data_IF_918494357948
#
_entry.id   IF_918494357948
#
_cell.length_a   1.000
_cell.length_b   1.000
_cell.length_c   1.000
_cell.angle_alpha   90.00
_cell.angle_beta   90.00
_cell.angle_gamma   90.00
#
_symmetry.space_group_name_H-M   'P 1'
#
loop_
_entity.id
_entity.type
_entity.pdbx_description
1 polymer ?
#
# COMPACT_ATOMS: atom_id res chain seq x y z
N UNK A 1 -0.33 -3.00 -11.82
CA UNK A 1 0.82 -3.33 -10.81
C UNK A 1 1.26 -5.02 -11.35
N UNK A 2 2.32 -4.91 -11.13
CA UNK A 2 3.36 -6.42 -11.47
C UNK A 2 3.07 -7.23 -10.70
N UNK A 3 2.64 -8.80 -11.37
CA UNK A 3 2.64 -9.83 -10.71
C UNK A 3 3.08 -10.21 -9.34
N UNK A 4 4.19 -10.11 -9.27
CA UNK A 4 5.13 -10.09 -8.12
C UNK A 4 4.44 -9.51 -6.59
N UNK A 5 4.01 -8.06 -7.29
CA UNK A 5 3.91 -7.61 -5.75
C UNK A 5 2.26 -7.71 -5.72
N UNK A 6 1.77 -8.09 -6.77
CA UNK A 6 0.06 -8.52 -6.39
C UNK A 6 -0.03 -10.44 -5.55
N UNK A 7 1.02 -10.62 -6.14
CA UNK A 7 1.44 -11.72 -4.81
C UNK A 7 1.36 -11.60 -3.55
N UNK A 8 2.22 -10.74 -3.51
CA UNK A 8 2.29 -10.08 -2.00
C UNK A 8 1.34 -9.81 -1.36
N UNK A 9 0.94 -8.72 -2.03
CA UNK A 9 -0.12 -8.49 -1.33
C UNK A 9 -1.80 -8.81 -1.43
N UNK A 10 -1.39 -10.57 -1.96
CA UNK A 10 -2.68 -11.88 -1.94
C UNK A 10 -2.42 -12.00 -0.50
N UNK A 11 -1.15 -12.20 -0.63
CA UNK A 11 -0.34 -13.52 0.42
C UNK A 11 -1.07 -12.61 2.36
N UNK A 12 -0.47 -11.60 1.88
CA UNK A 12 -0.38 -10.47 3.15
C UNK A 12 -1.64 -10.44 3.54
N UNK A 13 -3.32 -10.53 2.70
CA UNK A 13 -4.42 -10.12 2.73
C UNK A 13 -4.69 -11.41 3.28
N UNK A 14 -4.59 -12.54 2.90
CA UNK A 14 -4.82 -13.95 3.32
C UNK A 14 -4.39 -14.06 4.85
N UNK A 15 -3.08 -13.63 4.92
CA UNK A 15 -2.64 -13.56 6.50
C UNK A 15 -3.52 -12.63 7.56
N UNK A 16 -3.79 -11.11 7.04
CA UNK A 16 -4.35 -10.52 7.99
C UNK A 16 -5.79 -10.55 8.00
N UNK A 17 -6.88 -11.70 7.14
CA UNK A 17 -7.75 -11.82 7.26
C UNK A 17 -8.49 -12.82 8.10
N UNK A 18 -7.32 -13.74 9.13
CA UNK A 18 -7.66 -14.99 9.52
C UNK A 18 -7.51 -13.66 10.83
N UNK A 19 -6.96 -12.78 11.58
CA UNK A 19 -6.68 -12.15 12.57
C UNK A 19 -7.98 -11.06 12.76
N UNK A 20 -7.90 -10.04 11.48
CA UNK A 20 -8.10 -8.65 11.31
C UNK A 20 -8.97 -9.03 10.02
N UNK A 21 -9.81 -9.29 10.11
CA UNK A 21 -11.29 -9.26 8.79
C UNK A 21 -11.53 -8.00 8.00
N UNK A 22 -11.81 -6.84 9.16
CA UNK A 22 -11.90 -5.45 9.02
C UNK A 22 -10.39 -4.46 8.33
N UNK A 23 -9.16 -4.71 8.83
CA UNK A 23 -8.30 -4.38 8.06
C UNK A 23 -7.09 -4.89 7.09
N UNK A 24 -7.68 -5.62 6.54
CA UNK A 24 -6.94 -6.15 5.47
C UNK A 24 -6.90 -5.07 4.06
N UNK A 25 -7.59 -4.29 4.03
CA UNK A 25 -7.28 -2.98 3.12
C UNK A 25 -6.48 -2.11 3.63
N UNK A 26 -6.50 -1.62 4.91
CA UNK A 26 -5.80 -0.91 5.44
C UNK A 26 -4.20 -1.84 5.48
N UNK A 27 -3.97 -2.45 5.67
CA UNK A 27 -2.30 -3.53 5.63
C UNK A 27 -1.91 -3.41 4.49
N UNK A 28 -2.87 -4.01 3.37
CA UNK A 28 -2.28 -4.02 1.80
C UNK A 28 -1.72 -2.81 1.45
N UNK A 29 -3.48 -1.89 1.82
CA UNK A 29 -2.60 -0.37 1.36
C UNK A 29 -1.22 0.28 1.55
N UNK A 30 -1.46 0.10 3.10
CA UNK A 30 -0.20 0.84 3.56
C UNK A 30 1.21 -0.03 2.83
N UNK A 31 1.01 -1.36 2.94
CA UNK A 31 2.52 -1.79 1.92
C UNK A 31 2.24 -1.36 0.96
N UNK A 32 1.25 -1.32 0.10
CA UNK A 32 1.22 -1.22 -1.27
C UNK A 32 1.88 0.37 -1.53
N UNK A 33 1.29 1.34 -0.75
CA UNK A 33 1.22 2.71 -1.21
C UNK A 33 2.81 3.06 -0.01
N UNK A 34 3.08 2.78 0.67
CA UNK A 34 3.92 3.37 1.74
C UNK A 34 5.26 2.34 0.84
N UNK A 35 5.67 1.68 0.27
CA UNK A 35 6.73 0.98 -0.22
C UNK A 35 6.76 1.34 -1.98
N UNK A 36 5.90 1.40 -2.19
CA UNK A 36 6.03 1.38 -3.93
C UNK A 36 5.54 2.95 -4.51
N UNK A 37 4.21 3.19 -4.15
CA UNK A 37 3.78 4.59 -4.45
C UNK A 37 4.41 6.07 -4.22
N UNK A 38 4.38 5.88 -2.84
CA UNK A 38 5.07 7.35 -2.25
C UNK A 38 6.90 7.13 -2.54
N UNK A 39 7.32 6.02 -2.41
CA UNK A 39 9.11 6.76 -2.70
C UNK A 39 8.84 7.52 -4.03
N UNK A 40 8.01 6.39 -5.17
CA UNK A 40 8.17 7.00 -6.70
C UNK A 40 7.72 8.91 -6.78
N UNK A 41 6.72 9.01 -5.68
CA UNK A 41 6.28 9.84 -5.76
C UNK A 41 7.55 11.23 -5.04
N UNK A 42 7.86 10.73 -3.67
CA UNK A 42 8.67 11.83 -3.32
C UNK A 42 10.54 11.62 -3.83
N UNK A 43 10.83 10.74 -3.99
CA UNK A 43 12.16 10.14 -4.58
C UNK A 43 12.25 10.01 -6.09
N UNK A 44 11.68 10.42 -7.02
CA UNK A 44 11.37 10.26 -8.05
C UNK A 44 12.50 9.49 -9.26
N UNK A 45 13.74 10.52 -9.03
CA UNK A 45 15.07 10.45 -9.38
C UNK A 45 15.78 8.74 -9.04
N UNK A 46 15.73 8.82 -7.97
CA UNK A 46 16.26 7.13 -6.90
C UNK A 46 15.26 6.09 -7.65
N UNK A 47 14.38 6.38 -7.66
CA UNK A 47 13.54 5.15 -8.25
C UNK A 47 13.35 5.13 -9.35
N UNK A 48 13.87 5.98 -10.55
CA UNK A 48 14.23 5.93 -11.91
C UNK A 48 12.73 6.32 -12.79
N UNK A 49 12.23 6.77 -12.33
CA UNK A 49 10.90 7.24 -12.44
C UNK A 49 10.89 9.00 -13.13
N UNK A 50 12.32 9.63 -13.02
CA UNK A 50 12.05 10.56 -13.66
C UNK A 50 13.66 10.99 -13.58
N UNK A 51 14.00 11.30 -14.85
CA UNK A 51 15.59 11.84 -14.87
C UNK A 51 15.78 13.20 -14.57
N UNK A 52 15.24 13.99 -14.82
CA UNK A 52 15.16 15.27 -14.79
C UNK A 52 15.43 16.65 -13.39
N UNK A 53 15.56 17.51 -13.17
CA UNK A 53 15.35 17.98 -11.70
C UNK A 53 14.17 18.43 -11.66
N UNK A 54 13.84 18.55 -10.40
CA UNK A 54 12.23 19.05 -9.66
C UNK A 54 12.48 20.06 -9.20
N UNK A 55 11.36 21.30 -9.74
CA UNK A 55 11.24 22.46 -9.19
C UNK A 55 10.68 21.99 -7.39
N UNK A 56 11.01 23.39 -6.56
CA UNK A 56 11.09 23.18 -5.35
C UNK A 56 9.35 22.77 -5.03
N UNK A 57 8.68 23.73 -6.32
CA UNK A 57 6.79 23.69 -6.35
C UNK A 57 6.73 21.99 -6.68
N UNK A 58 6.89 21.42 -7.77
CA UNK A 58 6.69 20.00 -7.99
C UNK A 58 7.48 19.26 -7.09
N UNK A 59 8.07 19.09 -6.58
CA UNK A 59 8.54 18.45 -5.27
C UNK A 59 7.82 18.15 -4.33
N UNK A 60 6.85 19.83 -3.82
CA UNK A 60 6.22 19.92 -2.51
C UNK A 60 5.18 19.31 -3.19
N UNK A 61 4.60 19.73 -4.04
CA UNK A 61 3.23 19.23 -4.78
C UNK A 61 2.96 17.58 -4.97
N UNK A 62 3.86 16.95 -5.37
CA UNK A 62 4.50 15.18 -5.24
C UNK A 62 4.65 14.55 -3.67
N UNK A 63 4.99 15.42 -2.48
CA UNK A 63 4.89 15.25 -1.21
C UNK A 63 3.29 15.14 -0.71
N UNK A 64 2.52 16.04 -1.14
CA UNK A 64 1.14 16.61 -0.49
C UNK A 64 0.34 15.31 -1.38
N UNK A 65 0.57 15.23 -2.70
CA UNK A 65 -0.19 13.76 -3.19
C UNK A 65 0.08 12.71 -2.64
N UNK A 66 1.64 12.75 -2.07
CA UNK A 66 1.87 10.91 -1.53
C UNK A 66 1.14 10.63 0.01
N UNK A 67 0.99 12.29 0.52
CA UNK A 67 -0.01 12.24 1.85
C UNK A 67 -1.40 11.80 1.63
N UNK A 68 -2.09 12.35 0.40
CA UNK A 68 -3.44 12.26 0.45
C UNK A 68 -3.52 10.78 -0.03
N UNK A 69 -2.95 10.05 -0.58
CA UNK A 69 -2.80 8.45 -1.07
C UNK A 69 -2.35 7.68 0.04
N UNK A 70 -2.08 8.03 0.59
CA UNK A 70 -1.55 7.98 2.17
C UNK A 70 -3.17 7.42 3.18
N UNK A 71 -3.91 9.00 3.06
CA UNK A 71 -4.68 9.24 4.01
C UNK A 71 -5.31 8.12 3.32
N UNK A 72 -6.05 8.33 2.30
CA UNK A 72 -7.09 7.97 1.31
C UNK A 72 -6.82 6.11 1.32
N UNK A 73 -5.54 5.23 2.00
CA UNK A 73 -5.41 4.14 1.52
C UNK A 73 -5.54 4.06 3.15
N UNK A 74 -5.61 4.51 3.78
CA UNK A 74 -5.27 4.09 5.63
C UNK A 74 -7.09 4.97 6.21
N UNK A 75 -8.17 5.30 5.25
CA UNK A 75 -9.58 5.71 5.51
C UNK A 75 -9.47 6.51 6.69
N UNK A 76 -8.03 7.31 6.40
CA UNK A 76 -7.54 8.64 7.77
C UNK A 76 -8.26 9.95 7.28
N UNK A 77 -8.61 10.72 8.38
CA UNK A 77 -9.09 11.88 7.26
C UNK A 77 -7.77 13.16 8.24
N UNK A 78 -7.65 13.96 7.23
CA UNK A 78 -6.73 15.45 7.77
C UNK A 78 -7.57 16.07 9.21
N UNK A 79 -6.85 16.36 10.42
CA UNK A 79 -7.52 16.76 11.27
C UNK A 79 -6.21 18.35 11.61
N UNK A 80 -6.90 19.13 12.72
CA UNK A 80 -6.00 19.89 13.21
C UNK A 80 -4.53 20.41 13.21
N UNK A 81 -4.03 18.83 13.24
CA UNK A 81 -2.36 19.19 13.05
C UNK A 81 -2.05 19.54 11.74
N UNK A 82 -2.94 19.37 10.55
CA UNK A 82 -2.84 19.40 9.90
C UNK A 82 -3.68 20.02 8.86
N UNK A 83 -4.23 21.39 9.62
CA UNK A 83 -5.35 21.93 8.85
C UNK A 83 -5.16 22.77 7.71
N UNK A 84 -4.02 22.43 6.87
CA UNK A 84 -4.25 23.40 5.67
C UNK A 84 -4.45 22.55 4.60
N UNK A 85 -5.03 20.58 5.18
CA UNK A 85 -5.09 19.66 4.12
C UNK A 85 -6.17 19.76 4.12
N UNK A 86 -7.04 19.98 5.42
CA UNK A 86 -8.46 19.76 5.70
C UNK A 86 -9.18 20.20 4.17
N UNK A 87 -9.36 20.88 3.27
CA UNK A 87 -10.41 20.63 1.97
C UNK A 87 -10.00 19.66 1.24
N UNK A 88 -9.00 19.12 1.48
CA UNK A 88 -9.09 17.41 0.83
C UNK A 88 -10.00 16.04 1.42
N UNK A 89 -10.31 16.25 2.62
CA UNK A 89 -11.13 15.40 3.36
C UNK A 89 -12.42 15.12 2.34
N UNK A 90 -13.04 15.79 1.47
CA UNK A 90 -14.06 15.42 0.90
C UNK A 90 -13.42 14.91 -0.83
N UNK A 91 -12.55 15.52 -0.90
CA UNK A 91 -11.83 14.14 -1.84
C UNK A 91 -11.64 12.82 -1.19
N UNK A 92 -10.80 12.43 -0.31
CA UNK A 92 -11.09 11.48 0.69
C UNK A 92 -12.37 10.69 0.33
N UNK A 93 -13.76 11.58 0.88
CA UNK A 93 -15.09 10.67 0.92
C UNK A 93 -14.97 10.37 -0.09
N UNK A 94 -14.98 11.20 -1.34
CA UNK A 94 -15.45 10.52 -2.74
C UNK A 94 -15.02 9.79 -3.42
N UNK A 95 -13.44 9.27 -2.76
CA UNK A 95 -13.05 8.24 -2.81
C UNK A 95 -12.53 6.97 -2.61
N UNK A 96 -13.53 6.75 -1.32
CA UNK A 96 -13.06 5.91 -0.21
C UNK A 96 -13.56 4.68 -1.13
N UNK A 97 -14.69 4.38 -1.54
CA UNK A 97 -15.10 3.44 -2.33
C UNK A 97 -14.35 3.07 -3.44
N UNK A 98 -13.75 3.57 -4.40
CA UNK A 98 -12.90 3.54 -5.45
C UNK A 98 -11.39 2.79 -5.16
N UNK A 99 -10.76 3.44 -3.90
CA UNK A 99 -9.85 2.45 -3.51
C UNK A 99 -10.02 1.34 -2.78
N UNK A 100 -11.18 1.01 -2.01
CA UNK A 100 -11.27 -0.21 -1.67
C UNK A 100 -11.67 -1.58 -2.83
N UNK A 101 -12.06 -0.43 -3.73
CA UNK A 101 -12.34 -1.65 -5.13
C UNK A 101 -10.98 -1.51 -5.51
N UNK A 102 -9.93 -0.96 -5.86
CA UNK A 102 -8.82 -1.08 -6.06
C UNK A 102 -7.94 -2.08 -5.38
N UNK A 103 -8.53 -2.20 -3.86
CA UNK A 103 -7.39 -3.50 -3.15
C UNK A 103 -8.23 -4.42 -3.61
N UNK A 104 -9.71 -4.50 -3.64
CA UNK A 104 -10.59 -5.87 -4.11
C UNK A 104 -9.71 -6.76 -5.38
N UNK A 105 -9.77 -5.52 -6.29
CA UNK A 105 -9.09 -6.77 -7.59
C UNK A 105 -7.41 -6.96 -7.45
N UNK A 106 -6.85 -5.92 -6.12
CA UNK A 106 -5.32 -6.52 -6.15
C UNK A 106 -5.33 -7.73 -5.37
N UNK A 107 -6.03 -7.94 -4.55
CA UNK A 107 -5.98 -8.80 -3.55
C UNK A 107 -6.84 -10.21 -4.24
N UNK A 108 -7.95 -10.16 -5.59
CA UNK A 108 -8.28 -11.40 -6.20
C UNK A 108 -7.57 -12.00 -6.62
N UNK A 109 -8.18 -13.61 -5.87
CA UNK A 109 -7.84 -14.85 -6.22
C UNK A 109 -7.85 -15.49 -7.39
N UNK A 110 -6.84 -15.80 -8.45
CA UNK A 110 -6.60 -15.92 -9.78
C UNK A 110 -7.85 -17.33 -9.82
N UNK A 111 -8.02 -17.94 -8.39
CA UNK A 111 -9.13 -19.29 -8.88
C UNK A 111 -10.61 -18.71 -8.82
N UNK A 112 -10.69 -17.82 -8.46
CA UNK A 112 -11.84 -16.88 -8.35
C UNK A 112 -11.82 -15.60 -9.57
N UNK A 113 -11.19 -15.96 -10.54
CA UNK A 113 -11.25 -15.25 -11.60
C UNK A 113 -11.47 -16.27 -13.15
N UNK A 114 -12.60 -15.80 -14.10
CA UNK A 114 -13.04 -16.02 -15.45
C UNK A 114 -11.86 -16.20 -16.13
N UNK A 115 -12.14 -17.31 -17.46
CA UNK A 115 -11.47 -17.64 -18.03
C UNK A 115 -10.50 -16.61 -18.38
N UNK A 116 -11.58 -15.81 -19.54
CA UNK A 116 -10.70 -14.66 -19.76
C UNK A 116 -9.80 -13.73 -19.45
N UNK A 117 -9.90 -13.44 -17.80
CA UNK A 117 -9.60 -12.74 -16.91
C UNK A 117 -7.99 -13.19 -16.48
N UNK A 118 -8.18 -15.17 -16.46
CA UNK A 118 -6.74 -15.64 -16.45
C UNK A 118 -5.89 -16.03 -17.40
N UNK A 119 -6.30 -15.81 -18.65
CA UNK A 119 -5.90 -15.29 -19.48
C UNK A 119 -4.65 -14.47 -19.64
N UNK A 120 -5.61 -12.97 -19.63
CA UNK A 120 -4.96 -12.22 -19.73
C UNK A 120 -4.08 -11.84 -18.91
N UNK A 121 -4.22 -12.20 -17.61
CA UNK A 121 -3.01 -12.17 -16.49
C UNK A 121 -1.93 -13.24 -16.67
N UNK A 122 -1.93 -14.46 -16.98
CA UNK A 122 -1.19 -15.44 -17.68
C UNK A 122 -0.53 -14.60 -19.37
N UNK A 123 -0.99 -14.06 -19.74
CA UNK A 123 -0.37 -12.82 -20.78
C UNK A 123 0.57 -11.66 -20.60
N UNK A 124 0.42 -11.26 -19.63
CA UNK A 124 0.82 -10.19 -18.63
C UNK A 124 1.95 -10.61 -18.32
N UNK A 125 1.90 -11.64 -17.35
CA UNK A 125 2.99 -12.73 -16.22
C UNK A 125 3.94 -12.74 -17.56
N UNK A 126 3.87 -13.43 -19.04
CA UNK A 126 4.78 -13.58 -20.14
C UNK A 126 5.75 -12.48 -20.39
N UNK A 127 4.83 -11.85 -20.36
CA UNK A 127 5.10 -10.25 -21.20
C UNK A 127 6.22 -9.43 -19.93
N UNK A 128 5.72 -9.86 -18.60
CA UNK A 128 6.47 -8.96 -17.32
C UNK A 128 7.47 -9.97 -17.21
N UNK A 129 7.89 -11.27 -17.41
CA UNK A 129 8.84 -12.12 -17.39
C UNK A 129 9.90 -12.07 -18.46
N UNK A 130 9.68 -12.03 -19.58
CA UNK A 130 10.22 -11.62 -20.55
C UNK A 130 10.71 -9.74 -20.73
N UNK A 131 10.20 -9.19 -20.23
CA UNK A 131 10.70 -7.65 -20.02
C UNK A 131 11.59 -7.54 -18.58
N UNK A 132 11.41 -8.77 -17.70
CA UNK A 132 12.02 -8.70 -16.16
C UNK A 132 13.52 -9.29 -16.79
N UNK A 133 14.33 -9.68 -17.86
CA UNK A 133 15.06 -9.90 -18.83
C UNK A 133 16.20 -8.48 -18.52
N UNK A 134 15.29 -7.09 -18.90
CA UNK A 134 16.14 -5.80 -19.19
C UNK A 134 16.05 -5.43 -17.78
N UNK A 135 15.41 -5.02 -16.46
CA UNK A 135 14.95 -4.30 -15.33
C UNK A 135 15.75 -5.41 -13.95
N UNK A 136 16.75 -5.78 -13.40
CA UNK A 136 17.65 -6.07 -12.06
C UNK A 136 17.65 -5.49 -11.25
N UNK A 137 17.45 -4.49 -11.08
CA UNK A 137 17.65 -3.49 -9.89
C UNK A 137 15.85 -3.51 -8.80
N UNK A 138 15.24 -3.62 -9.58
CA UNK A 138 13.71 -3.66 -8.35
C UNK A 138 13.69 -4.92 -8.22
N UNK A 139 13.89 -6.33 -8.40
CA UNK A 139 13.22 -7.17 -7.76
C UNK A 139 13.88 -8.14 -7.35
N UNK A 140 15.38 -7.69 -6.99
CA UNK A 140 16.05 -8.13 -5.38
C UNK A 140 15.52 -7.06 -4.23
N UNK A 141 15.56 -5.75 -4.54
CA UNK A 141 14.72 -5.34 -3.11
C UNK A 141 13.56 -5.90 -2.37
N UNK A 142 12.54 -6.05 -3.76
CA UNK A 142 11.18 -7.43 -3.78
C UNK A 142 11.26 -8.60 -3.32
N UNK A 143 12.41 -9.16 -3.65
CA UNK A 143 12.92 -10.38 -2.99
C UNK A 143 13.31 -10.64 -1.37
N UNK A 144 14.11 -9.61 -1.07
CA UNK A 144 14.54 -9.17 -0.02
C UNK A 144 13.86 -8.97 1.00
N UNK A 145 12.87 -7.71 0.57
CA UNK A 145 11.22 -7.59 1.39
C UNK A 145 10.52 -8.61 1.51
N UNK A 146 10.12 -9.64 0.52
CA UNK A 146 9.26 -10.41 0.61
C UNK A 146 10.05 -12.08 2.46
N UNK A 147 11.34 -11.79 1.43
CA UNK A 147 12.51 -12.81 2.51
C UNK A 147 12.63 -12.23 4.02
N UNK A 148 12.26 -10.95 3.95
CA UNK A 148 12.33 -10.40 5.64
C UNK A 148 11.18 -9.83 5.99
N UNK A 149 10.12 -9.63 5.61
CA UNK A 149 8.90 -9.72 5.85
C UNK A 149 8.21 -11.19 6.53
N UNK A 150 9.05 -12.55 5.87
CA UNK A 150 8.51 -13.85 6.46
C UNK A 150 9.66 -14.08 7.32
N UNK A 151 10.91 -13.71 7.49
CA UNK A 151 12.11 -13.76 8.42
C UNK A 151 11.52 -13.35 9.87
N UNK A 152 10.72 -12.30 9.98
CA UNK A 152 10.85 -11.34 11.04
C UNK A 152 9.11 -11.09 11.47
N UNK A 153 8.43 -11.90 10.67
CA UNK A 153 6.55 -12.05 10.64
C UNK A 153 6.13 -11.73 12.00
N UNK A 154 6.85 -13.43 13.20
CA UNK A 154 6.10 -13.42 14.11
C UNK A 154 6.90 -11.99 15.34
N UNK A 155 7.77 -11.57 15.24
CA UNK A 155 8.68 -10.58 15.54
C UNK A 155 7.01 -9.04 15.57
N UNK A 156 7.41 -8.85 14.23
CA UNK A 156 6.60 -7.94 14.02
C UNK A 156 4.44 -7.97 14.55
N UNK A 157 4.29 -9.39 14.36
CA UNK A 157 3.11 -9.34 14.70
C UNK A 157 3.30 -9.22 16.22
N UNK A 158 3.70 -9.76 17.21
CA UNK A 158 3.86 -8.91 18.59
C UNK A 158 4.04 -7.39 18.64
N UNK A 159 4.90 -7.28 17.56
CA UNK A 159 5.25 -5.75 18.10
C UNK A 159 3.79 -5.09 17.76
N UNK A 160 3.05 -5.15 16.40
CA UNK A 160 1.84 -4.70 16.53
C UNK A 160 0.63 -5.15 17.31
N UNK A 161 0.40 -6.34 18.18
CA UNK A 161 -0.69 -6.17 18.91
C UNK A 161 -0.41 -5.57 19.90
N UNK A 162 1.02 -5.75 20.92
CA UNK A 162 1.20 -4.68 21.46
C UNK A 162 0.35 -3.06 21.29
N UNK A 163 1.34 -2.85 20.26
CA UNK A 163 0.67 -1.18 20.16
C UNK A 163 -0.85 -1.23 19.72
N UNK A 164 -1.55 -2.00 19.64
CA UNK A 164 -3.10 -2.14 19.13
C UNK A 164 -3.60 -2.32 20.42
N UNK A 165 -2.92 -3.06 21.55
CA UNK A 165 -3.42 -3.07 23.11
C UNK A 165 -3.39 -1.77 23.50
N UNK A 166 -2.17 -0.99 23.36
CA UNK A 166 -1.86 0.48 23.82
C UNK A 166 -2.89 1.95 23.23
N UNK A 167 -2.83 1.01 22.11
CA UNK A 167 -4.47 2.59 21.33
C UNK A 167 -5.48 1.78 21.89
N UNK A 168 -6.39 0.96 22.85
CA UNK A 168 -7.61 0.66 22.57
C UNK A 168 -7.45 0.74 24.59
N UNK A 169 -6.53 0.80 24.85
CA UNK A 169 -6.32 0.83 26.49
C UNK A 169 -6.40 2.65 26.88
N UNK A 170 -5.53 3.32 26.18
CA UNK A 170 -5.83 4.89 25.75
C UNK A 170 -6.87 5.36 25.56
N UNK A 171 -7.96 4.40 25.08
CA UNK A 171 -9.62 5.13 24.68
C UNK A 171 -10.62 4.84 26.30
N UNK A 172 -10.46 4.17 27.16
CA UNK A 172 -11.20 3.71 27.97
C UNK A 172 -10.71 4.46 29.15
N UNK A 173 -9.23 5.07 29.62
CA UNK A 173 -8.93 6.26 30.51
C UNK A 173 -9.28 7.98 30.08
N UNK A 174 -9.85 7.97 28.80
CA UNK A 174 -10.81 9.47 28.25
C UNK A 174 -12.07 9.64 28.06
N UNK A 175 -12.91 8.45 28.38
CA UNK A 175 -14.10 8.47 28.74
C UNK A 175 -14.73 8.72 30.12
N UNK A 176 -14.10 8.50 31.05
CA UNK A 176 -14.17 9.08 32.60
C UNK A 176 -13.48 10.72 32.85
N UNK A 177 -13.52 12.04 32.60
CA UNK A 177 -14.01 13.08 33.09
C UNK A 177 -14.88 14.23 32.71
#
# INVERSE_FOLDING_TARGET
VPYPIRQVCRHLSTATKTRFPDGVHAVVGGLFFLRFVCPALTVPGEMGVWDGELSANARRALLLMSKILMNLSNGVKFGKKEEYMLPMNEFLDKNEENIRMFFDKLILDPSQQNEDEREQEEELKRAEEERSLLMVENHEALLNLVIFLDSNWEEMEKEVEKRVVEMEGGREEKGEE
#
